data_IF_012009168708
#
_entry.id   IF_012009168708
#
_cell.length_a   1.000
_cell.length_b   1.000
_cell.length_c   1.000
_cell.angle_alpha   90.00
_cell.angle_beta   90.00
_cell.angle_gamma   90.00
#
_symmetry.space_group_name_H-M   'P 1'
#
loop_
_entity.id
_entity.type
_entity.pdbx_description
1 polymer ?
#
# COMPACT_ATOMS: atom_id res chain seq x y z
N UNK A 1 -28.57 -81.87 16.04
CA UNK A 1 -27.52 -80.67 15.76
C UNK A 1 -27.90 -79.91 13.72
N UNK A 2 -28.55 -78.81 14.25
CA UNK A 2 -28.32 -78.65 12.58
C UNK A 2 -27.14 -77.21 12.92
N UNK A 3 -26.42 -76.83 12.91
CA UNK A 3 -26.05 -75.57 12.85
C UNK A 3 -26.35 -74.49 12.42
N UNK A 4 -27.32 -73.35 12.70
CA UNK A 4 -27.19 -72.02 12.67
C UNK A 4 -26.01 -71.08 12.43
N UNK A 5 -25.63 -71.02 10.98
CA UNK A 5 -24.65 -69.94 10.59
C UNK A 5 -25.27 -68.67 10.77
N UNK A 6 -24.78 -67.57 11.34
CA UNK A 6 -25.35 -66.70 11.40
C UNK A 6 -23.73 -65.70 10.85
N UNK A 7 -24.47 -64.88 9.56
CA UNK A 7 -23.66 -63.78 8.88
C UNK A 7 -23.88 -62.72 9.73
N UNK A 8 -22.34 -62.45 10.26
CA UNK A 8 -21.93 -61.05 11.07
C UNK A 8 -21.78 -59.88 9.84
N UNK A 9 -22.89 -59.46 9.12
CA UNK A 9 -22.61 -58.51 8.14
C UNK A 9 -21.75 -57.27 8.99
N UNK A 10 -20.93 -57.33 9.14
CA UNK A 10 -19.77 -55.80 9.74
C UNK A 10 -20.41 -54.63 8.88
N UNK A 11 -21.76 -53.72 8.93
CA UNK A 11 -21.90 -52.72 8.25
C UNK A 11 -20.99 -51.40 8.67
N UNK A 12 -19.99 -51.80 8.29
CA UNK A 12 -18.69 -50.48 8.27
C UNK A 12 -19.92 -49.21 7.91
N UNK A 13 -20.25 -48.47 8.71
CA UNK A 13 -20.87 -47.11 8.68
C UNK A 13 -19.66 -46.44 7.68
N UNK A 14 -19.70 -45.92 7.01
CA UNK A 14 -18.31 -45.08 6.31
C UNK A 14 -19.16 -43.74 6.98
N UNK A 15 -18.96 -42.94 7.89
CA UNK A 15 -19.13 -41.59 8.07
C UNK A 15 -17.96 -40.90 7.28
N UNK A 16 -18.75 -40.55 6.07
CA UNK A 16 -18.24 -39.61 5.18
C UNK A 16 -18.56 -38.16 5.58
N UNK A 17 -17.39 -37.37 6.59
CA UNK A 17 -16.89 -36.73 6.46
C UNK A 17 -16.69 -35.77 5.47
N UNK A 18 -17.94 -34.70 5.28
CA UNK A 18 -18.00 -33.60 4.31
C UNK A 18 -15.94 -33.20 4.08
N UNK A 19 -15.67 -33.71 3.42
CA UNK A 19 -14.41 -33.61 3.03
C UNK A 19 -13.82 -31.87 2.35
N UNK A 20 -13.14 -30.81 3.33
CA UNK A 20 -13.27 -30.37 2.48
C UNK A 20 -12.79 -29.90 1.25
N UNK A 21 -13.49 -28.61 0.81
CA UNK A 21 -12.52 -28.38 -0.27
C UNK A 21 -10.90 -28.28 -0.81
N UNK A 22 -10.27 -29.28 -1.80
CA UNK A 22 -9.10 -29.46 -1.68
C UNK A 22 -8.03 -28.20 -1.91
N UNK A 23 -6.84 -27.72 -1.73
CA UNK A 23 -6.08 -27.04 -1.92
C UNK A 23 -5.71 -27.58 -3.58
N UNK A 24 -5.76 -26.99 -5.00
CA UNK A 24 -5.64 -27.59 -5.70
C UNK A 24 -4.52 -26.46 -6.60
N UNK A 25 -3.35 -27.15 -7.14
CA UNK A 25 -2.08 -26.26 -8.15
C UNK A 25 -2.02 -27.30 -9.32
N UNK A 26 -0.68 -26.26 -10.23
CA UNK A 26 -0.15 -26.92 -11.37
C UNK A 26 1.17 -26.96 -11.05
N UNK A 27 1.73 -28.23 -11.15
CA UNK A 27 3.35 -28.23 -11.11
C UNK A 27 4.20 -29.10 -12.39
N UNK A 28 5.06 -28.49 -12.27
CA UNK A 28 5.86 -29.04 -13.69
C UNK A 28 6.82 -30.12 -13.42
N UNK A 29 6.89 -31.21 -13.59
CA UNK A 29 8.02 -32.31 -13.95
C UNK A 29 9.48 -31.33 -13.65
N UNK A 30 10.74 -31.93 -13.39
CA UNK A 30 11.47 -31.32 -13.94
C UNK A 30 12.22 -32.52 -15.62
N UNK A 31 13.31 -32.96 -15.96
CA UNK A 31 13.72 -33.29 -17.17
C UNK A 31 13.48 -34.77 -17.18
N UNK A 32 13.50 -35.20 -15.60
CA UNK A 32 13.26 -36.68 -16.05
C UNK A 32 11.51 -37.08 -15.47
N UNK A 33 11.01 -36.66 -15.51
CA UNK A 33 9.67 -36.58 -15.12
C UNK A 33 8.80 -36.42 -13.75
N UNK A 34 10.05 -36.35 -12.82
CA UNK A 34 9.60 -36.33 -11.36
C UNK A 34 9.20 -35.09 -10.90
N UNK A 35 8.04 -34.53 -10.13
CA UNK A 35 7.50 -33.64 -9.59
C UNK A 35 7.85 -33.62 -8.62
N UNK A 36 8.82 -32.92 -7.72
CA UNK A 36 8.72 -32.43 -6.18
C UNK A 36 7.96 -31.63 -5.66
N UNK A 37 7.68 -32.07 -4.49
CA UNK A 37 6.26 -31.05 -3.77
C UNK A 37 7.22 -31.18 -2.75
N UNK A 38 6.90 -30.49 -1.71
CA UNK A 38 6.83 -29.83 0.07
C UNK A 38 6.26 -29.59 0.62
N UNK A 39 6.04 -30.30 1.72
CA UNK A 39 4.68 -29.96 2.18
C UNK A 39 5.17 -30.56 4.23
N UNK A 40 4.48 -29.24 5.18
CA UNK A 40 4.58 -29.86 6.37
C UNK A 40 2.63 -30.28 6.82
N UNK A 41 2.57 -31.44 7.40
CA UNK A 41 1.12 -31.63 7.61
C UNK A 41 0.96 -33.28 7.05
N UNK A 42 0.06 -34.13 7.80
CA UNK A 42 -0.19 -35.41 7.04
C UNK A 42 -1.36 -35.14 5.76
N UNK A 43 -1.90 -35.34 4.60
CA UNK A 43 -2.26 -35.22 3.47
C UNK A 43 -2.39 -36.47 2.52
N UNK A 44 -3.57 -36.29 2.28
CA UNK A 44 -3.84 -37.45 0.84
C UNK A 44 -3.57 -36.19 -0.54
N UNK A 45 -3.76 -36.80 -1.64
CA UNK A 45 -3.51 -36.31 -3.02
C UNK A 45 -3.97 -37.27 -4.33
N UNK A 46 -4.66 -36.75 -4.97
CA UNK A 46 -4.83 -36.87 -6.60
C UNK A 46 -3.93 -35.92 -7.38
N UNK A 47 -3.58 -36.90 -8.66
CA UNK A 47 -2.85 -35.82 -9.37
C UNK A 47 -3.07 -36.07 -11.16
N UNK A 48 -2.86 -35.35 -11.45
CA UNK A 48 -3.20 -35.68 -13.24
C UNK A 48 -2.73 -34.78 -13.97
N UNK A 49 -1.87 -35.66 -15.83
CA UNK A 49 -1.55 -34.93 -16.47
C UNK A 49 -2.13 -33.87 -17.47
N UNK A 50 -1.67 -32.38 -17.21
CA UNK A 50 -2.23 -31.18 -18.12
C UNK A 50 -2.53 -32.10 -19.46
N UNK A 51 -3.72 -31.74 -19.89
CA UNK A 51 -3.64 -32.36 -21.15
C UNK A 51 -4.07 -34.05 -21.69
N UNK A 52 -3.82 -34.80 -20.41
CA UNK A 52 -3.61 -36.30 -20.96
C UNK A 52 -3.59 -36.67 -19.42
N UNK A 53 -5.62 -37.00 -19.54
CA UNK A 53 -5.86 -37.15 -18.45
C UNK A 53 -5.70 -38.61 -17.82
N UNK A 54 -5.64 -39.84 -19.10
CA UNK A 54 -4.97 -40.86 -18.89
C UNK A 54 -3.70 -41.20 -18.07
N UNK A 55 -2.74 -40.13 -17.37
CA UNK A 55 -2.26 -40.39 -16.71
C UNK A 55 -2.12 -39.29 -15.53
N UNK A 56 -2.84 -40.04 -14.48
CA UNK A 56 -3.26 -39.83 -13.11
C UNK A 56 -3.00 -41.06 -12.16
N UNK A 57 -3.12 -40.55 -10.82
CA UNK A 57 -2.90 -41.09 -9.94
C UNK A 57 -3.32 -40.66 -8.52
N UNK A 58 -3.17 -41.21 -7.55
CA UNK A 58 -3.52 -40.95 -6.31
C UNK A 58 -2.26 -41.67 -5.07
N UNK A 59 -2.39 -40.96 -3.87
CA UNK A 59 -1.83 -41.54 -2.98
C UNK A 59 -1.75 -40.36 -1.29
N UNK A 60 -0.92 -40.77 0.01
CA UNK A 60 -1.33 -40.06 0.84
C UNK A 60 0.47 -40.24 1.23
N UNK A 61 0.71 -39.13 2.16
CA UNK A 61 1.76 -38.41 2.33
C UNK A 61 1.65 -38.70 4.21
N UNK A 62 2.70 -39.12 4.98
CA UNK A 62 2.74 -38.72 6.50
C UNK A 62 3.31 -38.59 6.63
N UNK A 63 3.78 -37.03 7.20
CA UNK A 63 4.75 -36.53 7.84
C UNK A 63 5.89 -37.31 7.87
N UNK A 64 6.86 -37.83 8.19
CA UNK A 64 8.16 -38.10 8.49
C UNK A 64 8.75 -37.35 9.61
N UNK A 65 8.59 -36.61 11.04
CA UNK A 65 9.10 -35.50 11.08
C UNK A 65 8.53 -34.27 11.16
N UNK A 66 8.88 -33.20 10.90
CA UNK A 66 8.40 -31.91 10.22
C UNK A 66 8.46 -31.18 9.00
N UNK A 67 8.79 -32.92 7.86
CA UNK A 67 8.67 -32.16 6.45
C UNK A 67 8.22 -33.49 5.49
N UNK A 68 7.99 -33.43 4.53
CA UNK A 68 7.58 -34.43 3.43
C UNK A 68 7.83 -33.98 2.30
N UNK A 69 8.79 -34.76 1.32
CA UNK A 69 8.79 -35.04 -0.44
C UNK A 69 8.08 -35.28 -1.01
N UNK A 70 7.21 -35.30 -1.61
CA UNK A 70 6.33 -36.04 -2.75
C UNK A 70 7.50 -36.41 -3.85
N UNK A 71 7.49 -37.41 -4.48
CA UNK A 71 7.65 -37.59 -6.01
C UNK A 71 6.69 -38.01 -6.66
N UNK A 72 6.34 -37.45 -7.76
CA UNK A 72 5.81 -38.24 -8.46
C UNK A 72 6.60 -38.20 -9.80
N UNK A 73 6.82 -39.69 -9.94
CA UNK A 73 7.73 -39.99 -11.39
C UNK A 73 7.06 -40.82 -12.32
N UNK A 74 6.73 -39.58 -13.56
CA UNK A 74 5.71 -40.09 -14.80
C UNK A 74 6.61 -39.67 -15.81
N UNK A 75 5.81 -39.59 -16.69
CA UNK A 75 6.55 -38.58 -18.05
C UNK A 75 6.45 -37.22 -17.71
N UNK A 76 7.38 -36.34 -19.21
CA UNK A 76 7.72 -34.91 -18.42
C UNK A 76 6.40 -34.18 -18.83
N UNK A 77 5.90 -32.93 -18.23
CA UNK A 77 4.74 -32.47 -18.34
C UNK A 77 4.47 -31.58 -17.09
N UNK A 78 3.49 -31.00 -16.90
CA UNK A 78 1.86 -30.24 -16.06
C UNK A 78 1.97 -31.56 -15.74
N UNK A 79 1.19 -31.43 -14.62
CA UNK A 79 0.19 -32.00 -13.52
C UNK A 79 -0.55 -31.24 -12.88
N UNK A 80 -2.13 -31.30 -12.71
CA UNK A 80 -2.66 -30.86 -11.88
C UNK A 80 -2.88 -31.53 -10.33
N UNK A 81 -2.41 -31.05 -9.18
CA UNK A 81 -1.99 -32.33 -7.86
C UNK A 81 -2.98 -31.48 -7.19
N UNK A 82 -4.27 -32.16 -6.73
CA UNK A 82 -5.70 -31.84 -5.61
C UNK A 82 -5.13 -32.45 -3.91
N UNK A 83 -5.01 -31.65 -3.23
CA UNK A 83 -4.29 -32.36 -1.57
C UNK A 83 -5.33 -32.11 -0.85
N UNK A 84 -5.62 -32.93 0.17
CA UNK A 84 -6.45 -32.96 1.09
C UNK A 84 -5.60 -33.14 2.18
N UNK A 85 -5.66 -32.14 2.96
CA UNK A 85 -4.77 -32.55 4.36
C UNK A 85 -5.44 -32.75 5.31
N UNK A 86 -5.09 -33.49 6.51
CA UNK A 86 -6.16 -34.26 7.84
C UNK A 86 -6.03 -32.88 8.73
N UNK A 87 -5.29 -31.76 8.81
CA UNK A 87 -5.14 -31.25 9.75
C UNK A 87 -4.15 -30.21 9.32
N UNK A 88 -3.54 -29.46 10.45
CA UNK A 88 -2.57 -28.27 10.57
C UNK A 88 -1.34 -28.52 9.24
N UNK A 89 -1.66 -27.85 7.70
CA UNK A 89 -0.91 -27.77 6.85
C UNK A 89 -0.10 -26.55 6.21
N UNK A 90 0.80 -26.65 5.54
CA UNK A 90 1.90 -25.66 4.80
C UNK A 90 2.68 -26.46 3.70
N UNK A 91 2.62 -25.51 2.94
CA UNK A 91 3.53 -25.91 1.75
C UNK A 91 5.08 -25.18 2.15
N UNK A 92 5.70 -25.79 1.62
CA UNK A 92 7.13 -25.54 1.60
C UNK A 92 7.75 -24.90 0.82
N UNK A 93 9.21 -24.37 0.80
CA UNK A 93 9.90 -23.85 -0.53
C UNK A 93 9.46 -24.88 -1.95
N UNK A 94 8.20 -24.52 -2.58
CA UNK A 94 7.94 -25.36 -3.39
C UNK A 94 8.37 -25.53 -5.13
N UNK A 95 9.68 -25.79 -4.76
CA UNK A 95 10.86 -26.43 -5.69
C UNK A 95 11.10 -25.14 -6.95
N UNK A 96 11.24 -23.86 -6.41
CA UNK A 96 11.44 -22.51 -7.35
C UNK A 96 10.32 -23.08 -8.74
N UNK A 97 10.81 -22.45 -9.86
CA UNK A 97 9.77 -22.69 -11.30
C UNK A 97 9.14 -23.75 -11.67
N UNK A 98 9.06 -24.71 -10.28
CA UNK A 98 8.41 -26.04 -10.58
C UNK A 98 6.95 -25.92 -10.25
N UNK A 99 6.76 -24.77 -9.55
CA UNK A 99 5.18 -24.73 -9.20
C UNK A 99 4.54 -23.10 -10.19
N UNK A 100 3.50 -23.79 -10.71
CA UNK A 100 2.94 -22.85 -11.98
C UNK A 100 1.68 -22.08 -12.16
N UNK A 101 0.45 -23.07 -11.24
CA UNK A 101 -0.58 -21.98 -10.70
C UNK A 101 -1.21 -22.52 -9.45
N UNK A 102 -1.94 -21.35 -8.46
CA UNK A 102 -2.59 -22.00 -7.85
C UNK A 102 -4.17 -21.74 -8.72
N UNK A 103 -4.87 -23.03 -8.52
CA UNK A 103 -6.10 -22.95 -8.77
C UNK A 103 -7.29 -22.65 -8.25
N UNK A 104 -6.89 -23.01 -6.70
CA UNK A 104 -8.13 -23.62 -5.09
C UNK A 104 -7.28 -23.37 -3.78
N UNK A 105 -7.47 -22.33 -3.33
CA UNK A 105 -6.90 -22.54 -1.83
C UNK A 105 -7.37 -23.53 -0.91
N UNK A 106 -8.64 -23.85 -1.27
CA UNK A 106 -9.58 -24.95 -0.39
C UNK A 106 -9.41 -24.32 1.05
N UNK A 107 -10.61 -25.41 1.78
CA UNK A 107 -10.68 -25.80 2.95
C UNK A 107 -9.43 -25.84 4.12
N UNK A 108 -8.22 -25.06 3.75
CA UNK A 108 -7.28 -25.85 4.72
C UNK A 108 -6.85 -25.13 5.81
N UNK A 109 -6.44 -26.09 6.94
CA UNK A 109 -6.13 -25.43 8.50
C UNK A 109 -4.37 -24.90 8.46
N UNK A 110 -4.64 -23.61 7.80
CA UNK A 110 -3.54 -23.22 7.36
C UNK A 110 -1.77 -23.22 8.65
N UNK A 111 -0.86 -23.56 8.69
CA UNK A 111 -0.22 -22.99 9.45
C UNK A 111 0.28 -21.81 9.73
N UNK A 112 0.66 -21.71 11.12
CA UNK A 112 0.77 -20.35 11.42
C UNK A 112 1.95 -19.45 10.93
N UNK A 113 2.85 -20.05 10.49
CA UNK A 113 3.85 -19.93 9.74
C UNK A 113 3.85 -20.18 8.06
N UNK A 114 3.48 -19.14 7.42
CA UNK A 114 3.88 -19.44 5.91
C UNK A 114 4.55 -18.75 5.04
N UNK A 115 6.05 -17.98 6.40
CA UNK A 115 7.34 -18.03 5.24
C UNK A 115 7.71 -18.48 4.19
N UNK A 116 8.09 -18.08 3.37
CA UNK A 116 8.38 -18.44 2.16
C UNK A 116 8.19 -19.76 1.10
N UNK A 117 6.34 -19.65 1.49
CA UNK A 117 5.71 -20.58 0.95
C UNK A 117 5.68 -20.44 -0.56
N UNK A 118 5.39 -19.60 -1.24
CA UNK A 118 6.06 -19.60 -2.74
C UNK A 118 7.67 -19.29 -2.94
N UNK A 119 8.33 -18.71 -2.28
CA UNK A 119 9.92 -18.12 -2.70
C UNK A 119 10.34 -18.74 -3.41
N UNK A 120 10.65 -17.98 -4.58
CA UNK A 120 11.09 -18.18 -6.25
C UNK A 120 10.53 -18.82 -7.26
N UNK A 121 9.49 -18.89 -6.58
CA UNK A 121 8.31 -19.67 -7.63
C UNK A 121 7.62 -18.25 -9.00
N UNK A 122 9.20 -18.43 -9.79
CA UNK A 122 9.09 -17.12 -10.89
C UNK A 122 8.12 -16.91 -11.68
N UNK A 123 7.40 -18.11 -11.86
CA UNK A 123 6.89 -18.55 -13.07
C UNK A 123 5.46 -18.44 -12.35
N UNK A 124 4.76 -18.19 -11.38
CA UNK A 124 3.56 -18.17 -10.43
C UNK A 124 2.18 -17.41 -10.74
N UNK A 125 1.42 -18.13 -10.99
CA UNK A 125 0.20 -17.52 -11.29
C UNK A 125 -0.79 -17.99 -10.17
N UNK A 126 -1.88 -17.26 -9.81
CA UNK A 126 -3.20 -17.33 -8.81
C UNK A 126 -3.95 -16.61 -9.46
N UNK A 127 -4.87 -18.07 -9.95
CA UNK A 127 -6.13 -18.33 -10.09
C UNK A 127 -7.31 -18.37 -9.55
N UNK A 128 -6.88 -18.94 -8.68
CA UNK A 128 -7.77 -19.77 -7.40
C UNK A 128 -9.14 -17.78 -6.97
N UNK A 129 -10.34 -18.19 -7.00
CA UNK A 129 -11.02 -17.35 -6.77
C UNK A 129 -11.79 -17.26 -5.43
N UNK A 130 -11.64 -18.34 -5.06
CA UNK A 130 -12.02 -18.57 -3.58
C UNK A 130 -10.94 -17.88 -2.73
N UNK A 131 -11.56 -17.46 -1.25
CA UNK A 131 -10.61 -16.84 -0.19
C UNK A 131 -9.93 -17.94 0.74
N UNK A 132 -8.74 -17.32 1.12
CA UNK A 132 -8.28 -18.15 2.15
C UNK A 132 -8.35 -18.10 3.26
N UNK A 133 -8.55 -19.21 4.40
CA UNK A 133 -8.78 -18.25 5.65
C UNK A 133 -7.04 -18.22 6.99
N UNK A 134 -6.70 -16.84 6.68
CA UNK A 134 -5.09 -16.99 6.93
C UNK A 134 -5.65 -16.22 8.41
N UNK A 135 -6.81 -16.51 9.20
CA UNK A 135 -7.15 -15.93 10.37
C UNK A 135 -6.09 -16.33 11.80
N UNK A 136 -5.10 -17.62 11.53
CA UNK A 136 -4.03 -17.87 12.91
C UNK A 136 -2.64 -17.73 11.97
N UNK A 137 -2.48 -17.29 11.11
CA UNK A 137 -1.28 -17.30 10.64
C UNK A 137 -0.18 -15.29 10.98
N UNK A 138 0.88 -15.54 11.21
CA UNK A 138 1.35 -14.85 12.22
C UNK A 138 2.40 -14.65 11.23
N UNK A 139 3.23 -15.50 10.65
CA UNK A 139 4.34 -15.25 9.93
C UNK A 139 3.63 -15.77 8.03
N UNK A 140 3.93 -14.42 7.27
CA UNK A 140 3.93 -14.09 5.81
C UNK A 140 5.32 -13.93 5.12
N UNK A 141 6.33 -13.78 5.97
CA UNK A 141 7.84 -13.15 5.59
C UNK A 141 7.88 -14.07 4.04
N UNK A 142 8.61 -13.34 2.72
CA UNK A 142 9.01 -13.91 2.31
C UNK A 142 8.48 -14.55 0.90
N UNK A 143 6.63 -14.94 1.26
CA UNK A 143 5.84 -15.29 1.11
C UNK A 143 5.84 -15.89 -0.40
N UNK A 144 5.96 -14.62 -0.88
CA UNK A 144 5.72 -14.64 -2.84
C UNK A 144 7.49 -13.70 -2.83
N UNK A 145 8.44 -13.77 -2.40
CA UNK A 145 9.82 -13.24 -2.50
C UNK A 145 10.08 -14.01 -4.23
N UNK A 146 10.86 -13.49 -5.02
CA UNK A 146 11.11 -13.64 -6.41
C UNK A 146 9.75 -14.00 -7.07
N UNK A 147 8.34 -13.72 -7.25
CA UNK A 147 7.56 -14.59 -8.14
C UNK A 147 7.38 -13.66 -9.03
N UNK A 148 8.41 -13.61 -9.75
CA UNK A 148 8.56 -12.36 -10.85
C UNK A 148 7.36 -12.10 -12.13
N UNK A 149 6.91 -13.30 -12.28
CA UNK A 149 5.30 -13.38 -12.86
C UNK A 149 3.99 -13.14 -12.37
N UNK A 150 4.21 -13.18 -10.29
CA UNK A 150 2.77 -12.44 -10.24
C UNK A 150 1.99 -11.52 -10.30
N UNK A 151 1.20 -11.30 -11.16
CA UNK A 151 0.13 -10.44 -11.35
C UNK A 151 -0.60 -10.22 -10.18
N UNK A 152 -1.78 -10.37 -10.89
CA UNK A 152 -3.02 -9.69 -9.72
C UNK A 152 -3.15 -11.23 -9.33
N UNK A 153 -3.87 -11.29 -7.60
CA UNK A 153 -4.31 -12.47 -7.12
C UNK A 153 -6.16 -12.15 -6.88
N UNK A 154 -6.53 -12.80 -7.42
CA UNK A 154 -8.07 -12.37 -7.17
C UNK A 154 -8.21 -12.75 -5.70
N UNK A 155 -9.22 -11.95 -5.16
CA UNK A 155 -9.64 -11.60 -4.09
C UNK A 155 -8.83 -11.29 -2.74
N UNK A 156 -7.32 -11.13 -3.08
CA UNK A 156 -6.37 -10.76 -2.47
C UNK A 156 -7.08 -9.41 -0.89
N UNK A 157 -7.40 -8.64 -1.60
CA UNK A 157 -7.84 -7.63 -0.36
C UNK A 157 -8.62 -8.30 0.44
N UNK A 158 -9.37 -9.33 0.20
CA UNK A 158 -10.38 -9.90 1.35
C UNK A 158 -9.63 -11.13 2.39
N UNK A 159 -7.81 -11.41 2.21
CA UNK A 159 -7.00 -11.91 2.95
C UNK A 159 -7.31 -11.74 4.41
N UNK A 160 -7.46 -12.67 5.29
CA UNK A 160 -7.51 -12.40 6.72
C UNK A 160 -6.34 -12.32 7.38
N UNK A 161 -5.45 -11.43 7.03
CA UNK A 161 -4.13 -10.97 7.44
C UNK A 161 -4.30 -10.15 8.89
N UNK A 162 -5.37 -10.20 9.44
CA UNK A 162 -4.97 -9.23 10.75
C UNK A 162 -4.25 -10.21 12.11
N UNK A 163 -3.66 -11.15 12.04
CA UNK A 163 -3.08 -11.92 13.01
C UNK A 163 -1.36 -11.93 12.43
N UNK A 164 -1.05 -11.23 11.84
CA UNK A 164 0.19 -11.28 10.86
C UNK A 164 1.28 -10.27 11.53
N UNK A 165 2.17 -11.19 11.99
CA UNK A 165 2.93 -9.67 12.51
C UNK A 165 4.54 -9.70 11.64
N UNK A 166 4.93 -10.57 10.79
CA UNK A 166 5.98 -10.46 10.10
C UNK A 166 5.39 -10.49 8.41
N UNK A 167 5.71 -9.35 7.91
CA UNK A 167 5.59 -9.32 6.13
C UNK A 167 7.23 -8.91 5.28
N UNK A 168 8.38 -9.42 6.01
CA UNK A 168 9.60 -9.44 5.65
C UNK A 168 9.58 -9.21 4.24
N UNK A 169 10.18 -9.17 3.12
CA UNK A 169 10.15 -9.28 1.69
C UNK A 169 9.34 -10.16 1.15
N UNK A 170 8.19 -9.85 1.76
CA UNK A 170 6.97 -10.81 1.21
C UNK A 170 6.53 -10.70 -0.42
N UNK A 171 6.78 -9.26 -1.35
CA UNK A 171 6.50 -9.61 -2.40
C UNK A 171 7.81 -8.66 -3.43
N UNK A 172 9.08 -8.72 -2.36
CA UNK A 172 10.70 -8.29 -3.02
C UNK A 172 10.54 -9.52 -3.91
N UNK A 173 11.10 -8.51 -5.33
CA UNK A 173 10.94 -9.49 -6.87
C UNK A 173 9.69 -9.63 -7.43
N UNK A 174 8.81 -9.36 -6.87
CA UNK A 174 7.30 -9.78 -7.55
C UNK A 174 7.22 -8.17 -8.76
N UNK A 175 7.80 -8.51 -10.13
CA UNK A 175 8.48 -7.20 -10.44
C UNK A 175 6.66 -7.03 -10.90
N UNK A 176 5.72 -7.70 -11.60
CA UNK A 176 4.56 -7.54 -12.18
C UNK A 176 3.29 -7.26 -11.01
N UNK A 177 3.52 -7.25 -9.43
CA UNK A 177 2.60 -7.63 -8.76
C UNK A 177 2.13 -6.04 -8.25
N UNK A 178 0.62 -6.30 -8.49
CA UNK A 178 0.03 -4.60 -8.04
C UNK A 178 -1.38 -5.34 -7.98
N UNK A 179 -1.68 -6.01 -7.24
CA UNK A 179 -3.03 -6.50 -6.51
C UNK A 179 -2.97 -5.73 -5.39
N UNK A 180 -4.54 -4.97 -5.46
CA UNK A 180 -5.18 -4.35 -4.21
C UNK A 180 -5.06 -4.69 -3.26
N UNK A 181 -4.70 -4.53 -2.09
CA UNK A 181 -3.98 -4.48 -0.53
C UNK A 181 -4.73 -3.93 0.30
N UNK A 182 -5.03 -2.39 -0.02
CA UNK A 182 -5.49 -1.16 -0.03
C UNK A 182 -5.92 -1.42 1.90
N UNK A 183 -7.43 -2.80 2.06
CA UNK A 183 -7.73 -3.44 2.41
C UNK A 183 -7.00 -4.44 4.15
N UNK A 184 -6.06 -4.34 3.66
CA UNK A 184 -5.44 -5.47 4.87
C UNK A 184 -5.31 -4.49 5.68
N UNK A 185 -5.65 -5.59 6.78
CA UNK A 185 -5.50 -4.82 8.67
C UNK A 185 -4.11 -5.34 8.97
N UNK A 186 -2.85 -4.54 9.10
CA UNK A 186 -1.62 -4.81 9.20
C UNK A 186 -1.25 -3.79 10.26
N UNK A 187 -2.31 -3.28 11.28
CA UNK A 187 -2.06 -3.00 12.63
C UNK A 187 -1.33 -3.77 13.60
N UNK A 188 -1.33 -4.82 13.70
CA UNK A 188 -0.23 -6.26 14.13
C UNK A 188 1.29 -5.91 13.34
N UNK A 189 1.58 -5.86 12.64
CA UNK A 189 2.89 -5.73 11.83
C UNK A 189 3.91 -5.18 12.15
N UNK A 190 4.64 -5.67 12.59
CA UNK A 190 6.68 -5.68 13.49
C UNK A 190 7.32 -4.76 12.21
N UNK A 191 7.49 -5.33 11.17
CA UNK A 191 8.27 -5.70 10.28
C UNK A 191 8.14 -5.62 8.56
N UNK A 192 8.16 -4.64 7.98
CA UNK A 192 7.81 -4.59 6.42
C UNK A 192 9.44 -4.89 5.65
N UNK A 193 10.59 -4.79 5.92
CA UNK A 193 11.91 -4.62 5.58
C UNK A 193 11.95 -5.57 4.14
N UNK A 194 11.69 -4.38 3.21
CA UNK A 194 12.12 -5.14 1.84
C UNK A 194 10.65 -5.49 0.92
N UNK A 195 9.57 -5.16 2.06
CA UNK A 195 8.15 -6.18 1.63
C UNK A 195 7.76 -5.74 -0.04
N UNK A 196 8.05 -4.61 -0.87
CA UNK A 196 7.66 -4.29 -2.04
C UNK A 196 9.20 -3.99 -2.76
N UNK A 197 10.33 -4.26 -2.48
CA UNK A 197 11.79 -4.28 -2.88
C UNK A 197 11.73 -4.76 -4.31
N UNK A 198 12.02 -3.94 -5.32
CA UNK A 198 12.33 -4.25 -6.94
C UNK A 198 10.61 -4.87 -7.18
N UNK A 199 9.77 -4.96 -6.50
CA UNK A 199 7.95 -4.81 -6.89
C UNK A 199 7.94 -3.71 -7.86
N UNK A 200 8.25 -3.55 -9.03
CA UNK A 200 8.67 -2.37 -10.22
C UNK A 200 7.06 -1.59 -10.88
N UNK A 201 5.94 -2.82 -10.47
CA UNK A 201 5.04 -2.28 -11.08
C UNK A 201 3.54 -1.71 -10.23
N UNK A 202 4.00 -1.80 -9.10
CA UNK A 202 3.47 -1.91 -7.58
C UNK A 202 2.91 -0.29 -7.78
N UNK A 203 1.67 -0.16 -7.16
CA UNK A 203 1.39 1.25 -7.18
C UNK A 203 -0.05 1.14 -6.43
N UNK A 204 -0.59 0.51 -5.99
CA UNK A 204 -1.36 0.49 -4.73
C UNK A 204 -1.61 1.53 -3.49
N UNK A 205 -3.19 1.94 -3.42
CA UNK A 205 -3.04 3.02 -2.00
C UNK A 205 -3.01 2.21 -0.89
N UNK A 206 -2.31 2.77 -0.14
CA UNK A 206 -1.62 2.10 0.98
C UNK A 206 -1.97 3.51 2.48
N UNK A 207 -2.83 4.09 1.94
CA UNK A 207 -3.20 5.27 3.24
C UNK A 207 -3.83 4.71 4.14
N UNK A 208 -4.32 4.04 3.85
CA UNK A 208 -5.47 2.86 5.42
C UNK A 208 -4.90 2.58 6.19
N UNK A 209 -3.58 2.34 5.69
CA UNK A 209 -2.74 1.20 6.82
C UNK A 209 -2.56 1.74 7.88
N UNK A 210 -2.93 0.77 9.06
CA UNK A 210 -2.39 1.28 10.67
C UNK A 210 -1.10 1.14 10.62
N UNK A 211 0.20 1.91 10.47
CA UNK A 211 1.62 1.48 10.82
C UNK A 211 2.12 1.48 11.91
N UNK A 212 1.14 1.91 13.26
CA UNK A 212 1.55 2.46 14.45
C UNK A 212 2.77 1.35 15.10
N UNK A 213 2.47 0.01 15.11
CA UNK A 213 3.36 -0.96 15.34
C UNK A 213 4.65 -1.39 14.92
N UNK A 214 5.25 -0.17 13.66
CA UNK A 214 6.19 -1.08 12.34
C UNK A 214 7.07 -0.04 13.50
N UNK A 215 8.43 -1.11 13.48
CA UNK A 215 9.75 -0.46 14.14
C UNK A 215 10.66 -0.30 12.77
N UNK A 216 10.37 -1.33 12.09
CA UNK A 216 11.63 -1.25 10.43
C UNK A 216 10.94 -1.00 9.18
N UNK A 217 11.10 -0.82 8.60
CA UNK A 217 11.02 -0.42 6.88
C UNK A 217 12.11 -0.46 6.02
N UNK A 218 13.12 -0.56 6.65
CA UNK A 218 14.40 -0.81 5.66
C UNK A 218 13.95 -1.47 4.21
N UNK A 219 14.68 -0.76 2.69
CA UNK A 219 14.21 -0.85 1.10
C UNK A 219 12.90 -1.09 1.38
N UNK A 220 12.19 -1.07 2.35
CA UNK A 220 10.44 -1.55 1.56
C UNK A 220 10.13 -0.91 0.34
N UNK A 221 10.52 0.53 -0.40
CA UNK A 221 9.84 0.22 -1.79
C UNK A 221 11.20 0.20 -2.46
N UNK A 222 12.13 -0.21 -2.51
CA UNK A 222 13.73 0.11 -3.25
C UNK A 222 13.17 -0.55 -4.46
N UNK A 223 13.75 0.53 -5.58
CA UNK A 223 13.06 -0.16 -6.36
C UNK A 223 11.95 -0.64 -6.93
N UNK A 224 10.88 0.12 -6.57
CA UNK A 224 9.36 0.28 -6.62
C UNK A 224 9.05 1.08 -7.27
N UNK A 225 9.71 1.18 -8.93
CA UNK A 225 9.83 2.27 -9.86
C UNK A 225 8.22 2.83 -9.86
N UNK A 226 7.00 2.22 -10.10
CA UNK A 226 5.64 2.40 -10.28
C UNK A 226 4.72 3.33 -9.05
N UNK A 227 5.41 3.22 -7.85
CA UNK A 227 4.77 3.66 -6.67
C UNK A 227 4.59 4.97 -6.73
N UNK A 228 4.13 5.89 -6.36
CA UNK A 228 3.77 6.96 -5.87
C UNK A 228 2.62 7.52 -5.16
N UNK A 229 1.78 6.54 -4.27
CA UNK A 229 0.49 6.77 -3.49
C UNK A 229 1.35 7.80 -2.41
N UNK A 230 0.29 8.36 -2.05
CA UNK A 230 -0.06 9.29 -0.62
C UNK A 230 -0.01 8.06 0.46
N UNK A 231 1.02 8.30 1.20
CA UNK A 231 1.64 8.13 2.32
C UNK A 231 1.87 8.75 3.36
N UNK A 232 1.95 10.06 3.63
CA UNK A 232 2.22 10.85 4.49
C UNK A 232 1.25 11.01 5.63
N UNK A 233 -0.16 10.47 5.52
CA UNK A 233 -0.53 9.93 6.76
C UNK A 233 -0.47 8.93 7.74
N UNK A 234 0.95 8.04 6.97
CA UNK A 234 1.36 6.90 7.80
C UNK A 234 1.76 7.11 9.54
N UNK A 235 1.74 6.53 10.45
CA UNK A 235 2.13 6.81 12.16
C UNK A 235 3.66 5.97 11.98
N UNK A 236 4.91 6.86 12.29
CA UNK A 236 6.13 6.05 11.65
C UNK A 236 7.33 6.54 13.07
N UNK A 237 6.60 7.04 14.00
CA UNK A 237 6.78 7.55 15.51
C UNK A 237 7.81 6.49 15.90
N UNK A 238 7.06 5.36 15.61
CA UNK A 238 8.17 4.21 16.74
C UNK A 238 9.38 3.61 15.47
N UNK A 239 9.47 3.68 14.07
CA UNK A 239 10.15 3.18 13.38
C UNK A 239 11.72 3.94 13.49
N UNK A 240 12.56 3.02 13.87
CA UNK A 240 14.14 3.36 13.42
C UNK A 240 14.97 3.28 12.79
N UNK A 241 14.67 2.29 11.70
CA UNK A 241 15.44 1.60 10.91
C UNK A 241 14.52 2.53 9.13
N UNK A 242 14.82 3.51 8.37
CA UNK A 242 14.23 3.34 7.37
C UNK A 242 15.17 3.60 6.43
N UNK A 243 16.06 3.14 6.18
CA UNK A 243 17.05 3.29 5.29
C UNK A 243 17.13 3.11 3.82
N UNK A 244 17.21 3.52 3.14
CA UNK A 244 16.73 3.10 1.91
C UNK A 244 15.10 2.59 1.09
N UNK A 245 14.55 3.05 2.19
CA UNK A 245 12.73 3.18 1.92
C UNK A 245 12.77 3.39 0.12
N UNK A 246 13.20 4.69 0.30
CA UNK A 246 12.39 4.78 -1.27
C UNK A 246 13.07 4.78 -2.49
N UNK A 247 14.75 3.92 -2.10
CA UNK A 247 15.73 4.09 -3.25
C UNK A 247 15.32 3.71 -4.39
N UNK A 248 15.77 3.75 -5.39
CA UNK A 248 15.77 3.53 -7.24
C UNK A 248 14.27 3.75 -6.84
N UNK A 249 13.61 4.49 -6.51
CA UNK A 249 11.67 4.06 -6.69
C UNK A 249 11.46 5.42 -7.37
N UNK A 250 11.40 5.51 -8.46
CA UNK A 250 11.93 6.37 -9.91
C UNK A 250 10.18 7.35 -9.69
N UNK A 251 9.05 7.16 -9.48
CA UNK A 251 8.49 8.20 -9.59
C UNK A 251 7.74 8.49 -8.26
N UNK A 252 8.43 7.99 -7.56
CA UNK A 252 7.89 8.36 -5.74
C UNK A 252 8.64 9.83 -5.64
N UNK A 253 7.61 10.80 -5.34
CA UNK A 253 7.40 12.09 -4.98
C UNK A 253 6.23 12.73 -4.30
N UNK A 254 6.26 12.90 -2.75
CA UNK A 254 5.19 12.91 -2.14
C UNK A 254 5.87 14.28 -0.78
N UNK A 255 4.92 14.48 -0.50
CA UNK A 255 5.46 15.05 0.68
C UNK A 255 5.14 14.12 2.00
N UNK A 256 6.24 14.01 3.16
CA UNK A 256 6.09 13.31 3.92
C UNK A 256 6.57 14.47 4.99
N UNK A 257 5.96 15.81 5.25
CA UNK A 257 6.51 16.80 6.26
C UNK A 257 5.51 16.42 7.49
N UNK A 258 4.49 15.80 7.16
CA UNK A 258 3.38 15.16 8.56
C UNK A 258 4.11 13.92 9.34
N UNK A 259 5.45 13.25 9.06
CA UNK A 259 5.77 12.10 9.42
C UNK A 259 6.80 12.85 10.54
N UNK A 260 6.26 12.14 11.98
CA UNK A 260 6.96 12.08 13.30
C UNK A 260 7.86 11.40 13.51
N UNK A 261 9.28 11.59 12.47
CA UNK A 261 10.78 10.95 12.74
C UNK A 261 10.82 10.77 14.29
N UNK A 262 11.36 9.78 14.77
CA UNK A 262 12.01 9.09 15.83
C UNK A 262 12.99 9.36 15.78
N UNK A 263 13.05 10.08 17.55
CA UNK A 263 14.65 10.40 18.24
C UNK A 263 15.50 9.15 17.72
N UNK A 264 16.84 9.76 16.94
CA UNK A 264 18.02 8.62 16.92
C UNK A 264 17.63 7.72 15.53
N UNK A 265 16.56 8.24 14.58
CA UNK A 265 16.16 7.36 13.06
C UNK A 265 17.18 7.60 12.57
N UNK A 266 17.67 6.25 11.31
CA UNK A 266 18.42 6.37 10.23
C UNK A 266 17.25 6.34 8.80
N UNK A 267 17.74 7.56 8.51
CA UNK A 267 17.23 7.99 6.76
C UNK A 267 18.27 7.79 5.72
N UNK A 268 18.92 6.89 5.79
CA UNK A 268 20.06 6.75 5.26
C UNK A 268 19.54 6.17 3.90
N UNK A 269 20.05 6.79 2.65
CA UNK A 269 19.84 6.95 1.16
C UNK A 269 18.43 6.64 0.84
N UNK A 270 17.31 7.49 1.65
CA UNK A 270 15.79 7.04 2.23
C UNK A 270 15.20 7.93 0.69
N UNK A 271 15.54 8.75 0.17
CA UNK A 271 15.28 8.93 -1.03
C UNK A 271 16.48 9.24 -2.37
N UNK A 272 17.52 8.29 -2.38
CA UNK A 272 18.57 8.38 -3.05
C UNK A 272 18.13 7.62 -4.20
N UNK A 273 18.04 8.77 -5.52
CA UNK A 273 18.20 8.28 -6.89
C UNK A 273 16.16 7.89 -7.08
N UNK A 274 15.42 8.51 -6.35
CA UNK A 274 14.07 8.36 -6.02
C UNK A 274 13.45 9.55 -7.16
N UNK A 275 12.08 9.61 -7.47
CA UNK A 275 11.26 10.25 -8.17
C UNK A 275 11.30 11.86 -7.58
N UNK A 276 12.21 11.94 -6.00
CA UNK A 276 11.89 12.90 -4.93
C UNK A 276 11.97 14.11 -5.52
N UNK A 277 11.26 15.31 -6.29
CA UNK A 277 11.69 16.48 -6.59
C UNK A 277 11.81 17.26 -5.48
N UNK A 278 11.83 18.62 -6.14
CA UNK A 278 12.31 19.83 -5.26
C UNK A 278 11.12 20.25 -4.35
N UNK A 279 10.09 20.28 -5.03
CA UNK A 279 8.83 20.44 -4.25
C UNK A 279 8.49 19.80 -3.18
N UNK A 280 8.28 18.81 -2.98
CA UNK A 280 8.34 17.51 -2.41
C UNK A 280 9.11 17.78 -1.34
N UNK A 281 10.37 17.01 -1.58
CA UNK A 281 11.75 17.65 -0.65
C UNK A 281 11.40 18.87 0.12
N UNK A 282 11.42 19.79 -0.37
CA UNK A 282 11.09 21.13 0.03
C UNK A 282 10.08 21.38 1.56
N UNK A 283 9.09 20.62 1.38
CA UNK A 283 7.94 20.56 2.08
C UNK A 283 8.09 19.70 2.82
N UNK A 284 8.86 18.63 3.16
CA UNK A 284 8.96 17.35 3.68
C UNK A 284 9.82 18.34 4.89
N UNK A 285 10.99 18.42 4.14
CA UNK A 285 12.09 19.37 5.44
C UNK A 285 11.12 20.61 6.24
N UNK A 286 10.00 21.11 5.75
CA UNK A 286 9.59 22.32 6.13
C UNK A 286 8.65 21.64 7.50
N UNK A 287 7.84 20.43 7.22
CA UNK A 287 6.85 19.77 7.98
C UNK A 287 7.70 18.72 8.83
N UNK A 288 8.90 18.68 8.91
CA UNK A 288 10.04 18.19 9.71
C UNK A 288 10.10 19.05 11.08
N UNK A 289 11.00 19.91 10.26
CA UNK A 289 11.22 21.56 10.90
C UNK A 289 10.48 22.10 12.07
N UNK A 290 9.05 22.23 11.73
CA UNK A 290 7.94 22.97 12.64
C UNK A 290 7.74 21.87 13.01
N UNK A 291 7.35 20.44 13.05
CA UNK A 291 6.65 19.43 13.83
C UNK A 291 7.93 19.50 15.29
N UNK A 292 7.02 19.58 16.44
CA UNK A 292 7.84 19.49 18.08
C UNK A 292 7.64 18.10 18.16
N UNK A 293 7.03 16.98 17.51
CA UNK A 293 7.10 15.74 17.95
C UNK A 293 8.29 15.27 17.16
N UNK A 294 8.43 15.66 16.37
CA UNK A 294 9.98 15.18 15.27
C UNK A 294 10.97 15.09 16.34
N UNK A 295 11.70 14.05 16.36
CA UNK A 295 12.66 13.65 17.06
C UNK A 295 14.05 14.14 16.99
N UNK A 296 15.26 13.92 17.70
CA UNK A 296 16.74 14.67 17.37
C UNK A 296 17.36 13.76 17.34
N UNK A 297 18.55 13.79 16.77
CA UNK A 297 20.01 13.18 15.92
C UNK A 297 19.43 12.19 15.20
N UNK A 298 18.53 12.58 14.21
CA UNK A 298 18.55 11.82 13.12
C UNK A 298 19.40 11.95 11.87
N UNK A 299 20.00 10.70 11.33
CA UNK A 299 20.42 10.41 10.19
C UNK A 299 20.29 10.55 8.83
N UNK A 300 20.20 11.80 8.12
CA UNK A 300 19.15 11.77 6.79
C UNK A 300 20.44 12.22 5.81
N UNK A 301 19.99 10.67 4.37
CA UNK A 301 20.77 11.17 3.54
C UNK A 301 20.43 10.74 2.47
N UNK A 302 20.53 11.82 1.38
CA UNK A 302 19.80 11.91 -0.05
C UNK A 302 20.30 12.66 -0.77
N UNK A 303 20.09 12.55 -2.21
CA UNK A 303 20.66 12.99 -3.35
C UNK A 303 19.66 14.16 -3.71
N UNK A 304 18.14 14.20 -3.21
CA UNK A 304 17.31 14.90 -3.31
C UNK A 304 18.00 16.66 -3.34
N UNK A 305 17.22 17.46 -3.87
CA UNK A 305 17.14 18.76 -4.51
C UNK A 305 16.16 19.16 -3.99
N UNK A 306 16.51 20.68 -2.84
CA UNK A 306 15.44 21.77 -2.05
C UNK A 306 16.00 22.94 -2.37
N UNK A 307 14.39 23.91 -2.64
CA UNK A 307 14.64 25.59 -3.04
C UNK A 307 15.09 26.41 -1.71
N UNK A 308 15.46 27.46 -2.29
CA UNK A 308 15.84 29.01 -1.37
C UNK A 308 14.77 28.63 0.04
N UNK A 309 13.54 28.71 -0.04
CA UNK A 309 12.35 28.72 0.85
C UNK A 309 12.50 27.31 1.94
N UNK A 310 13.27 26.13 1.47
CA UNK A 310 13.42 25.50 2.74
C UNK A 310 14.96 25.87 3.44
N UNK A 311 15.82 26.51 2.94
CA UNK A 311 16.63 26.52 3.76
C UNK A 311 17.17 26.96 5.17
N UNK A 312 15.69 27.57 5.59
CA UNK A 312 15.88 28.15 7.15
C UNK A 312 15.62 26.84 7.80
N UNK A 313 14.23 25.88 7.30
CA UNK A 313 13.87 24.67 7.88
C UNK A 313 15.24 23.58 7.75
N UNK A 314 15.46 23.62 7.08
CA UNK A 314 16.66 22.84 6.64
C UNK A 314 18.05 23.11 7.71
N UNK A 315 18.66 24.33 8.06
CA UNK A 315 19.00 24.79 8.86
C UNK A 315 18.76 24.70 10.60
N UNK A 316 17.30 24.68 10.42
CA UNK A 316 16.59 24.18 12.36
C UNK A 316 16.69 22.79 11.98
N UNK A 317 16.59 21.93 11.64
CA UNK A 317 16.90 20.21 11.71
C UNK A 317 18.66 20.13 12.21
N UNK A 318 18.90 21.09 11.44
CA UNK A 318 20.23 20.81 11.99
C UNK A 318 20.55 21.51 13.43
N UNK A 319 20.85 22.81 13.49
CA UNK A 319 21.20 23.64 14.50
C UNK A 319 20.23 23.23 15.68
N UNK A 320 19.01 22.90 15.48
CA UNK A 320 18.04 22.71 16.72
C UNK A 320 17.69 21.28 17.10
N UNK A 321 17.75 20.39 15.93
CA UNK A 321 17.31 19.20 16.30
C UNK A 321 18.76 18.30 16.29
N UNK A 322 19.43 18.92 15.68
CA UNK A 322 21.21 18.00 15.80
C UNK A 322 20.89 16.95 14.47
N UNK A 323 20.28 17.06 13.58
CA UNK A 323 20.37 16.10 12.48
C UNK A 323 21.57 16.48 11.81
N UNK A 324 21.94 14.89 11.23
CA UNK A 324 22.75 15.16 10.42
C UNK A 324 22.40 14.72 9.01
N UNK A 325 22.33 15.97 7.87
CA UNK A 325 21.89 15.83 6.70
C UNK A 325 22.78 16.11 5.97
N UNK A 326 23.02 14.90 4.84
CA UNK A 326 23.99 14.71 3.83
C UNK A 326 23.48 14.59 2.31
N UNK A 327 24.44 15.14 1.39
CA UNK A 327 24.33 14.73 0.12
C UNK A 327 22.89 15.56 -0.60
N UNK A 328 22.19 16.13 0.03
CA UNK A 328 21.38 16.51 -0.07
C UNK A 328 21.91 18.16 -1.39
N UNK A 329 21.09 18.65 -2.42
CA UNK A 329 21.65 19.45 -2.68
C UNK A 329 20.71 20.83 -3.13
N UNK A 330 21.37 21.89 -2.90
CA UNK A 330 20.48 23.34 -2.57
C UNK A 330 20.33 23.31 -4.52
N UNK A 331 18.92 23.84 -4.99
CA UNK A 331 18.94 24.20 -6.55
C UNK A 331 18.37 25.62 -6.11
N UNK A 332 19.01 26.99 -6.78
CA UNK A 332 18.67 28.03 -7.23
C UNK A 332 17.37 28.19 -8.24
N UNK A 333 17.06 26.97 -8.61
CA UNK A 333 16.08 27.30 -9.89
C UNK A 333 14.86 26.74 -9.28
N UNK A 334 15.30 26.07 -8.23
CA UNK A 334 13.54 25.82 -7.42
C UNK A 334 12.89 26.65 -6.72
N UNK A 335 12.10 27.13 -7.30
CA UNK A 335 11.15 28.34 -6.50
C UNK A 335 10.03 27.40 -5.71
N UNK A 336 9.81 27.43 -5.03
CA UNK A 336 8.59 26.93 -4.12
C UNK A 336 8.28 27.72 -2.76
N UNK A 337 6.66 28.13 -2.71
CA UNK A 337 6.07 28.45 -2.07
C UNK A 337 5.68 27.65 -0.92
N UNK A 338 6.61 28.03 0.07
CA UNK A 338 6.05 27.57 1.55
C UNK A 338 5.91 28.19 2.40
N UNK A 339 5.60 29.46 2.24
CA UNK A 339 4.13 30.26 2.88
C UNK A 339 2.77 29.36 3.56
N UNK A 340 2.53 29.75 4.61
CA UNK A 340 1.36 28.96 4.87
C UNK A 340 0.45 29.53 4.05
N UNK A 341 -0.03 28.67 2.92
CA UNK A 341 -1.42 28.80 2.15
C UNK A 341 -2.47 29.49 2.68
N UNK A 342 -2.44 30.56 3.29
CA UNK A 342 -3.72 30.91 3.71
C UNK A 342 -4.35 31.17 2.47
N UNK A 343 -5.21 29.29 2.58
CA UNK A 343 -6.68 29.33 1.81
C UNK A 343 -6.13 28.28 1.01
N UNK A 344 -7.09 27.56 0.19
CA UNK A 344 -7.09 26.56 -0.86
C UNK A 344 -7.49 27.78 -1.89
N UNK A 345 -6.77 27.42 -3.01
CA UNK A 345 -6.75 28.32 -4.21
C UNK A 345 -8.25 28.85 -4.66
N UNK A 346 -8.69 29.76 -4.02
CA UNK A 346 -9.92 30.48 -4.47
C UNK A 346 -9.88 31.18 -5.55
N UNK A 347 -10.94 30.41 -6.38
CA UNK A 347 -11.17 30.66 -7.64
C UNK A 347 -11.36 32.32 -7.65
N UNK A 348 -10.10 33.00 -8.86
CA UNK A 348 -10.42 34.76 -8.12
C UNK A 348 -11.85 35.71 -9.18
N UNK A 349 -12.49 36.14 -8.22
CA UNK A 349 -13.29 37.42 -7.97
C UNK A 349 -12.42 38.36 -8.67
N UNK A 350 -13.08 39.12 -9.66
CA UNK A 350 -12.27 40.71 -9.92
C UNK A 350 -13.89 41.52 -9.99
N UNK A 351 -13.82 42.46 -9.31
CA UNK A 351 -14.56 43.76 -8.94
C UNK A 351 -14.14 45.22 -9.76
N UNK A 352 -14.46 45.70 -10.89
CA UNK A 352 -14.12 46.81 -11.57
C UNK A 352 -13.80 48.22 -10.63
N UNK A 353 -12.73 48.58 -10.64
CA UNK A 353 -12.91 50.09 -10.24
C UNK A 353 -12.55 51.05 -10.55
N UNK A 354 -12.48 52.59 -9.90
CA UNK A 354 -13.40 52.80 -9.50
C UNK A 354 -15.02 52.73 -9.47
N UNK A 355 -16.07 52.61 -8.79
CA UNK A 355 -17.40 51.97 -9.14
C UNK A 355 -18.48 53.48 -8.84
N UNK A 356 -19.14 53.69 -10.05
CA UNK A 356 -19.80 54.56 -10.94
C UNK A 356 -21.39 54.45 -9.88
N UNK A 357 -21.73 54.15 -11.15
CA UNK A 357 -23.65 53.17 -10.81
C UNK A 357 -23.90 51.81 -10.16
N UNK A 358 -23.04 51.18 -11.30
CA UNK A 358 -23.03 49.71 -11.05
C UNK A 358 -21.90 48.97 -10.36
N UNK A 359 -21.94 47.91 -10.05
CA UNK A 359 -20.66 47.13 -9.45
C UNK A 359 -20.79 45.92 -10.46
N UNK A 360 -19.81 45.90 -11.79
CA UNK A 360 -19.02 45.12 -12.73
C UNK A 360 -18.13 43.90 -12.08
N UNK A 361 -18.91 42.98 -11.61
CA UNK A 361 -18.36 42.21 -11.18
C UNK A 361 -18.30 40.46 -11.74
N UNK A 362 -16.83 40.33 -12.55
CA UNK A 362 -16.42 38.85 -12.77
C UNK A 362 -16.04 37.92 -11.74
N UNK A 363 -16.96 37.07 -11.81
CA UNK A 363 -17.27 35.65 -10.68
C UNK A 363 -17.10 34.29 -11.35
N UNK A 364 -16.03 33.37 -11.37
CA UNK A 364 -16.26 32.28 -11.88
C UNK A 364 -17.43 31.37 -11.09
N UNK A 365 -17.75 31.71 -10.16
CA UNK A 365 -19.29 31.21 -9.65
C UNK A 365 -20.16 31.81 -9.65
N UNK A 366 -21.71 31.25 -9.47
CA UNK A 366 -22.89 32.46 -9.48
C UNK A 366 -23.14 33.29 -8.25
N UNK A 367 -23.17 34.26 -8.29
CA UNK A 367 -23.23 35.08 -6.93
C UNK A 367 -24.68 34.77 -6.54
N UNK A 368 -25.40 34.70 -5.14
CA UNK A 368 -26.32 34.48 -4.42
C UNK A 368 -26.23 35.50 -3.94
N UNK A 369 -25.90 36.91 -3.42
CA UNK A 369 -25.94 38.00 -2.81
C UNK A 369 -24.60 39.09 -2.57
N UNK A 370 -25.20 40.19 -2.90
CA UNK A 370 -23.87 41.04 -2.02
C UNK A 370 -24.22 42.36 -1.01
N UNK A 371 -23.81 42.11 0.13
CA UNK A 371 -23.71 42.66 0.92
C UNK A 371 -22.57 44.00 1.10
N UNK A 372 -23.47 45.45 1.24
CA UNK A 372 -22.61 46.75 0.88
C UNK A 372 -22.47 47.40 2.44
N UNK A 373 -21.11 47.35 2.54
CA UNK A 373 -20.75 47.98 4.31
C UNK A 373 -20.40 49.23 3.83
N UNK A 374 -20.86 50.18 5.01
CA UNK A 374 -20.04 51.33 5.28
C UNK A 374 -18.28 51.12 5.47
N UNK A 375 -17.31 51.72 5.73
CA UNK A 375 -16.14 51.66 6.16
C UNK A 375 -16.27 51.65 7.68
N UNK A 376 -17.16 51.77 8.62
CA UNK A 376 -17.31 51.41 10.02
C UNK A 376 -18.14 50.22 10.00
N UNK A 377 -18.16 49.26 9.06
CA UNK A 377 -19.02 48.06 9.29
C UNK A 377 -20.70 47.95 9.45
N UNK A 378 -21.13 49.01 9.06
CA UNK A 378 -22.92 49.41 8.99
C UNK A 378 -23.19 48.48 7.99
N UNK A 379 -24.07 47.40 7.80
CA UNK A 379 -24.68 47.30 6.07
C UNK A 379 -25.88 48.59 6.20
N UNK A 380 -25.55 48.65 4.60
CA UNK A 380 -26.42 49.49 4.13
C UNK A 380 -27.18 48.75 3.01
N UNK A 381 -26.80 47.90 2.32
CA UNK A 381 -27.98 47.27 1.06
C UNK A 381 -27.29 46.04 0.90
N UNK A 382 -28.60 44.93 0.21
CA UNK A 382 -27.83 43.91 0.33
C UNK A 382 -28.72 43.32 -1.35
N UNK A 383 -27.74 43.48 -2.24
CA UNK A 383 -27.56 43.02 -3.88
C UNK A 383 -28.25 41.18 -3.74
N UNK A 384 -29.26 41.06 -4.36
CA UNK A 384 -29.79 39.67 -4.73
C UNK A 384 -29.48 38.94 -5.99
N UNK A 385 -28.74 38.14 -6.18
CA UNK A 385 -28.58 37.37 -7.78
C UNK A 385 -27.98 38.19 -8.38
N UNK A 386 -28.77 38.80 -9.85
CA UNK A 386 -27.81 39.63 -10.87
C UNK A 386 -27.95 41.41 -10.73
N UNK A 387 -28.69 41.57 -9.32
CA UNK A 387 -28.59 42.76 -9.09
C UNK A 387 -27.34 43.76 -8.78
N UNK A 388 -27.06 44.85 -9.83
CA UNK A 388 -26.08 45.72 -9.74
C UNK A 388 -25.65 47.28 -9.10
N UNK A 389 -27.38 47.45 -9.12
CA UNK A 389 -27.29 49.13 -8.90
C UNK A 389 -26.80 49.19 -7.77
N UNK A 390 -26.13 50.47 -8.08
CA UNK A 390 -25.07 51.18 -6.59
C UNK A 390 -25.39 52.90 -7.15
N UNK A 391 -26.31 53.03 -7.65
CA UNK A 391 -26.34 54.94 -7.95
C UNK A 391 -26.71 55.17 -6.70
N UNK A 392 -27.51 55.26 -5.92
CA UNK A 392 -28.16 55.58 -4.39
C UNK A 392 -26.66 55.99 -3.77
N UNK A 393 -25.61 55.08 -3.56
CA UNK A 393 -24.71 55.49 -2.60
C UNK A 393 -24.03 56.43 -3.08
N UNK A 394 -23.92 57.46 -1.95
CA UNK A 394 -22.95 58.29 -1.87
C UNK A 394 -21.80 58.50 -2.40
N UNK A 395 -20.89 59.55 -2.50
CA UNK A 395 -19.20 59.28 -3.36
C UNK A 395 -18.70 58.70 -1.86
N UNK A 396 -17.71 57.79 -1.67
CA UNK A 396 -17.50 56.87 -0.22
C UNK A 396 -16.82 55.91 -0.48
N UNK A 397 -16.13 55.15 0.44
CA UNK A 397 -15.59 54.07 0.59
C UNK A 397 -16.69 53.40 1.30
N UNK A 398 -16.47 51.29 0.04
CA UNK A 398 -17.15 50.68 1.18
C UNK A 398 -16.78 49.36 1.03
N UNK A 399 -17.12 48.39 1.59
CA UNK A 399 -16.99 46.75 1.62
C UNK A 399 -17.98 46.36 1.34
N UNK A 400 -17.80 45.43 0.17
CA UNK A 400 -18.51 44.39 -0.67
C UNK A 400 -18.30 42.99 0.26
N UNK A 401 -19.28 42.21 0.71
CA UNK A 401 -19.54 40.95 1.01
C UNK A 401 -20.21 39.81 -0.12
N UNK A 402 -19.35 39.76 -0.92
CA UNK A 402 -19.77 38.96 -1.71
C UNK A 402 -20.28 37.41 -1.93
N UNK A 403 -21.40 37.26 -2.01
CA UNK A 403 -22.25 35.88 -1.47
C UNK A 403 -22.49 34.81 -2.78
N UNK A 404 -21.07 33.72 -2.83
CA UNK A 404 -21.39 32.81 -4.45
C UNK A 404 -21.93 31.10 -3.61
N UNK A 405 -22.24 30.57 -4.52
CA UNK A 405 -22.63 29.08 -4.94
C UNK A 405 -21.90 28.47 -3.17
N UNK A 406 -20.95 28.55 -3.46
CA UNK A 406 -19.22 27.61 -2.30
C UNK A 406 -18.49 28.61 -1.87
N UNK A 407 -18.20 29.99 -2.14
CA UNK A 407 -17.59 30.76 -1.44
C UNK A 407 -18.40 32.31 -0.83
N UNK A 408 -17.50 32.90 -0.12
CA UNK A 408 -17.98 34.42 0.20
C UNK A 408 -16.52 35.32 0.40
N UNK A 409 -16.84 36.48 -0.82
CA UNK A 409 -15.50 37.73 -1.15
C UNK A 409 -15.56 38.69 -0.11
N UNK A 410 -14.53 39.39 0.57
CA UNK A 410 -14.66 40.50 0.78
C UNK A 410 -13.72 41.11 -0.46
N UNK A 411 -14.31 42.65 -0.57
CA UNK A 411 -13.87 43.48 -1.48
C UNK A 411 -13.88 45.13 -0.93
N UNK A 412 -12.54 45.78 -1.11
CA UNK A 412 -12.85 47.49 -1.11
C UNK A 412 -12.91 47.90 -2.08
N UNK A 413 -14.03 49.34 -2.01
CA UNK A 413 -14.15 49.60 -3.26
C UNK A 413 -14.65 51.30 -2.86
N UNK A 414 -14.26 51.80 -3.50
CA UNK A 414 -14.67 53.88 -3.94
C UNK A 414 -15.58 53.81 -4.74
N UNK A 415 -16.37 54.56 -4.59
CA UNK A 415 -17.35 54.71 -5.36
C UNK A 415 -17.43 56.10 -5.55
N UNK A 416 -17.26 56.51 -6.65
CA UNK A 416 -17.18 57.88 -7.66
C UNK A 416 -18.07 58.62 -7.64
#
# INVERSE_FOLDING_TARGET
>A
MKKISILFALCLAIVAYAQGNPLIGVWKSDASGVVELSASGDFSYTYEKVGEPSVSGSGSAVAVGTEFQLKITESVGEYTIKINPTGVFRLKKNGGDAFRNLSQWGDIDWAEDLSGMFRECSQLKITATDTPDFSKVTDMSRMFLNCEQLENVPNINEWAVGEVTDMESMFEGAKQFNGDISQWKVGKVETMVSMFKGAEAFNQDLSQWDTEALTETVSMFRGAKAFNKDISGWKVQNISLMSSMFYDATNFSQDLGAWKIKTGATLAGIFRNSGMDCESYSKTLKGWAENSEVGTSVNLSTNSKYGDAAKPYRDELIKKKGWTISSDKYDDKCTVDLGIADTPTRPALKVLKPVKDELIISSPEEIKNIEIYTASGALIKTLKGKQRAVSNLPKGLYILKINTENHQYTEKIIKE
#
